data_IF_445463917748
#
_entry.id   IF_445463917748
#
_cell.length_a   1.000
_cell.length_b   1.000
_cell.length_c   1.000
_cell.angle_alpha   90.00
_cell.angle_beta   90.00
_cell.angle_gamma   90.00
#
_symmetry.space_group_name_H-M   'P 1'
#
loop_
_entity.id
_entity.type
_entity.pdbx_description
1 polymer ?
#
# COMPACT_ATOMS: atom_id res chain seq x y z
N UNK A 1 -8.60 -15.57 -19.34
CA UNK A 1 -9.28 -14.87 -18.06
C UNK A 1 -8.56 -15.95 -16.80
N UNK A 2 -8.15 -15.30 -16.20
CA UNK A 2 -7.04 -16.49 -14.94
C UNK A 2 -8.76 -16.49 -14.22
N UNK A 3 -8.41 -17.64 -13.62
CA UNK A 3 -9.69 -18.64 -12.86
C UNK A 3 -9.88 -17.54 -11.80
N UNK A 4 -11.14 -18.00 -10.80
CA UNK A 4 -10.88 -17.11 -9.94
C UNK A 4 -10.35 -17.70 -9.00
N UNK A 5 -10.14 -18.82 -8.67
CA UNK A 5 -9.32 -20.29 -7.65
C UNK A 5 -8.09 -19.34 -7.98
N UNK A 6 -7.23 -19.34 -9.18
CA UNK A 6 -5.81 -19.16 -9.35
C UNK A 6 -5.77 -17.88 -8.62
N UNK A 7 -6.39 -16.70 -8.62
CA UNK A 7 -6.40 -15.25 -8.23
C UNK A 7 -6.93 -15.19 -6.85
N UNK A 8 -7.36 -16.15 -6.42
CA UNK A 8 -7.65 -16.31 -4.71
C UNK A 8 -6.23 -16.69 -4.28
N UNK A 9 -5.81 -17.91 -4.63
CA UNK A 9 -4.33 -18.69 -4.31
C UNK A 9 -3.57 -17.58 -4.42
N UNK A 10 -3.37 -16.83 -5.45
CA UNK A 10 -2.39 -16.02 -5.34
C UNK A 10 -2.56 -14.56 -4.65
N UNK A 11 -3.57 -14.49 -3.95
CA UNK A 11 -3.75 -13.60 -2.84
C UNK A 11 -3.14 -14.20 -1.67
N UNK A 12 -3.84 -15.33 -1.30
CA UNK A 12 -3.41 -16.40 -0.06
C UNK A 12 -1.34 -15.74 -0.16
N UNK A 13 -0.92 -16.29 -1.27
CA UNK A 13 0.46 -16.32 -1.30
C UNK A 13 0.87 -14.95 -0.72
N UNK A 14 0.65 -13.96 -2.09
CA UNK A 14 0.97 -12.27 -1.76
C UNK A 14 0.65 -12.09 0.29
N UNK A 15 -0.54 -12.50 0.77
CA UNK A 15 -0.49 -12.26 2.11
C UNK A 15 0.39 -12.58 2.96
N UNK A 16 0.85 -14.12 2.47
CA UNK A 16 1.39 -14.35 3.76
C UNK A 16 3.38 -13.86 3.41
N UNK A 17 3.72 -13.55 2.49
CA UNK A 17 4.53 -12.70 2.11
C UNK A 17 4.69 -10.84 2.88
N UNK A 18 3.48 -10.42 2.97
CA UNK A 18 2.63 -8.89 3.18
C UNK A 18 3.73 -8.46 4.24
N UNK A 19 4.15 -9.01 5.29
CA UNK A 19 4.61 -8.31 6.24
C UNK A 19 6.14 -8.17 5.68
N UNK A 20 6.83 -8.88 4.88
CA UNK A 20 8.23 -8.88 4.73
C UNK A 20 8.16 -7.47 3.07
N UNK A 21 7.09 -7.60 2.25
CA UNK A 21 7.26 -7.01 1.12
C UNK A 21 6.68 -5.38 1.70
N UNK A 22 5.87 -5.20 2.87
CA UNK A 22 5.57 -4.01 3.08
C UNK A 22 6.75 -3.54 3.75
N UNK A 23 7.85 -3.91 4.56
CA UNK A 23 9.48 -3.65 5.17
C UNK A 23 10.19 -2.96 4.08
N UNK A 24 10.11 -4.12 2.49
CA UNK A 24 10.92 -3.58 1.77
C UNK A 24 10.30 -2.81 0.64
N UNK A 25 9.40 -2.31 0.92
CA UNK A 25 8.67 -0.79 0.05
C UNK A 25 8.78 0.19 0.91
N UNK A 26 8.70 0.17 2.14
CA UNK A 26 8.91 1.14 3.35
C UNK A 26 10.63 1.37 2.87
N UNK A 27 11.52 0.39 2.95
CA UNK A 27 13.16 0.99 2.84
C UNK A 27 13.11 1.62 1.24
N UNK A 28 12.55 1.25 0.46
CA UNK A 28 12.98 1.36 -1.14
C UNK A 28 12.02 2.83 -1.22
N UNK A 29 10.73 2.94 -0.51
CA UNK A 29 10.59 4.31 -0.35
C UNK A 29 11.64 5.78 0.43
N UNK A 30 12.07 5.48 1.50
CA UNK A 30 12.55 6.24 1.89
C UNK A 30 14.34 6.14 1.04
N UNK A 31 14.67 5.30 0.66
CA UNK A 31 16.18 4.98 0.10
C UNK A 31 15.50 6.49 -1.30
N UNK A 32 14.73 6.01 -1.78
CA UNK A 32 14.37 6.43 -3.64
C UNK A 32 13.72 7.80 -3.59
N UNK A 33 13.03 8.26 -2.48
CA UNK A 33 11.98 9.71 -2.42
C UNK A 33 12.96 10.54 -1.44
N UNK A 34 13.53 11.80 -1.55
CA UNK A 34 14.50 12.41 -0.84
C UNK A 34 12.91 12.63 0.36
N UNK A 35 11.72 13.39 -0.06
CA UNK A 35 11.13 14.08 1.04
C UNK A 35 10.46 12.97 2.36
N UNK A 36 11.21 11.53 2.14
CA UNK A 36 10.54 10.64 3.45
C UNK A 36 11.68 9.90 3.81
N UNK A 37 13.17 10.56 3.41
CA UNK A 37 14.21 10.10 3.94
C UNK A 37 14.41 10.88 5.50
N UNK A 38 14.15 11.60 5.64
CA UNK A 38 14.78 12.07 7.15
C UNK A 38 12.75 12.21 8.26
N UNK A 39 11.89 11.63 7.73
CA UNK A 39 11.21 11.72 8.51
C UNK A 39 9.99 12.99 9.03
N UNK A 40 10.88 13.80 8.55
CA UNK A 40 10.34 15.45 8.37
C UNK A 40 8.97 15.34 8.12
N UNK A 41 8.59 15.67 6.85
CA UNK A 41 7.61 15.46 6.11
C UNK A 41 6.16 14.38 6.78
N UNK A 42 6.85 13.39 7.07
CA UNK A 42 5.75 11.93 7.05
C UNK A 42 6.46 11.13 8.57
N UNK A 43 5.92 11.00 9.46
CA UNK A 43 6.58 10.13 10.32
C UNK A 43 6.84 8.66 10.06
N UNK A 44 7.93 8.05 10.11
CA UNK A 44 8.40 6.65 9.62
C UNK A 44 6.92 5.60 9.91
N UNK A 45 6.58 5.74 11.36
CA UNK A 45 5.24 4.61 11.83
C UNK A 45 4.07 4.89 10.33
N UNK A 46 3.63 6.50 10.33
CA UNK A 46 2.85 6.55 9.44
C UNK A 46 2.81 6.54 7.93
N UNK A 47 4.27 6.89 7.15
CA UNK A 47 4.54 6.37 6.12
C UNK A 47 4.49 4.46 6.28
N UNK A 48 4.94 3.69 7.19
CA UNK A 48 4.69 2.36 7.37
C UNK A 48 3.14 2.38 7.34
N UNK A 49 2.23 2.87 8.14
CA UNK A 49 0.91 2.20 8.30
C UNK A 49 0.31 2.71 6.88
N UNK A 50 0.30 3.83 6.27
CA UNK A 50 0.52 3.74 4.77
C UNK A 50 0.40 3.15 3.83
N UNK A 51 1.83 2.81 4.07
CA UNK A 51 1.92 1.34 2.61
C UNK A 51 1.17 -0.04 3.23
N UNK A 52 1.38 -0.64 4.13
CA UNK A 52 0.73 -1.44 4.81
C UNK A 52 -1.06 -1.18 4.52
N UNK A 53 -1.92 -0.31 4.35
CA UNK A 53 -2.83 -0.17 4.48
C UNK A 53 -3.25 -0.17 2.44
N UNK A 54 -2.25 0.26 1.51
CA UNK A 54 -2.32 0.34 0.01
C UNK A 54 -1.90 -1.06 -0.42
N UNK A 55 -0.89 -1.79 0.59
CA UNK A 55 -0.84 -2.81 -0.08
C UNK A 55 -1.58 -3.99 -0.14
N UNK A 56 -2.41 -4.04 1.49
CA UNK A 56 -3.10 -4.75 1.81
C UNK A 56 -4.87 -4.79 0.48
N UNK A 57 -5.04 -3.32 0.55
CA UNK A 57 -6.05 -2.95 -0.68
C UNK A 57 -5.81 -3.65 -1.65
N UNK A 58 -4.38 -3.31 -2.53
CA UNK A 58 -4.27 -3.87 -3.49
C UNK A 58 -4.49 -5.91 -3.13
N UNK A 59 -4.17 -6.65 -2.64
CA UNK A 59 -4.21 -7.69 -2.00
C UNK A 59 -5.46 -8.59 -1.92
N UNK A 60 -6.65 -8.00 -1.35
CA UNK A 60 -7.76 -7.43 -1.37
C UNK A 60 -8.50 -7.36 -2.72
N UNK A 61 -7.70 -6.59 -3.32
CA UNK A 61 -8.51 -6.68 -4.80
C UNK A 61 -8.42 -7.97 -6.08
N UNK A 62 -7.34 -8.21 -5.44
CA UNK A 62 -6.86 -9.46 -6.39
C UNK A 62 -7.24 -10.73 -5.66
N UNK A 63 -7.79 -10.50 -4.87
CA UNK A 63 -8.94 -11.65 -3.91
C UNK A 63 -10.50 -12.08 -4.70
N UNK A 64 -11.08 -10.71 -4.78
CA UNK A 64 -12.45 -10.40 -5.08
C UNK A 64 -12.05 -9.51 -5.93
N UNK A 65 -11.87 -9.68 -7.25
CA UNK A 65 -11.92 -8.71 -8.57
C UNK A 65 -13.22 -8.09 -8.87
N UNK A 66 -14.36 -8.47 -8.26
CA UNK A 66 -15.41 -7.96 -8.82
C UNK A 66 -16.28 -7.87 -7.58
N UNK A 67 -15.91 -7.80 -6.14
CA UNK A 67 -16.34 -7.44 -4.69
C UNK A 67 -15.96 -5.47 -5.01
N UNK A 68 -17.01 -4.85 -4.14
CA UNK A 68 -17.47 -3.64 -4.21
C UNK A 68 -16.13 -3.14 -3.43
N UNK A 69 -15.41 -2.05 -4.37
CA UNK A 69 -14.13 -1.46 -3.68
C UNK A 69 -14.58 -0.25 -2.85
N UNK A 70 -13.90 -0.20 -1.74
CA UNK A 70 -13.81 0.67 -0.48
C UNK A 70 -12.21 2.15 -1.05
N UNK A 71 -12.64 2.43 -1.95
CA UNK A 71 -11.36 2.97 -2.27
C UNK A 71 -11.20 4.51 -0.43
N UNK A 72 -11.89 4.78 0.22
CA UNK A 72 -11.57 5.83 1.33
C UNK A 72 -9.93 5.73 1.39
N UNK A 73 -9.14 4.45 1.46
CA UNK A 73 -8.24 4.56 2.15
C UNK A 73 -6.85 5.04 0.69
N UNK A 74 -7.11 4.89 -0.56
CA UNK A 74 -6.25 5.22 -1.45
C UNK A 74 -6.24 6.41 -1.50
N UNK A 75 -7.35 7.09 -2.10
CA UNK A 75 -8.29 8.51 -2.14
C UNK A 75 -7.26 9.38 -0.46
N UNK A 76 -7.52 8.91 0.50
CA UNK A 76 -7.17 9.50 2.04
C UNK A 76 -5.77 10.05 2.14
N UNK A 77 -4.91 8.95 1.67
CA UNK A 77 -3.23 8.69 1.69
C UNK A 77 -3.25 9.85 -0.09
N UNK A 78 -3.84 9.72 -1.09
CA UNK A 78 -3.99 10.72 -2.34
C UNK A 78 -4.13 12.60 -1.89
N UNK A 79 -5.42 12.94 -0.55
CA UNK A 79 -5.64 13.90 -0.31
C UNK A 79 -4.35 14.56 0.52
N UNK A 80 -3.86 13.39 1.80
CA UNK A 80 -2.87 13.62 2.38
C UNK A 80 -1.44 14.06 1.48
N UNK A 81 -1.05 13.47 0.67
CA UNK A 81 0.14 13.96 -0.12
C UNK A 81 -0.42 15.22 -1.06
N UNK A 82 -1.38 15.61 -1.50
CA UNK A 82 -1.66 16.83 -2.54
C UNK A 82 -1.71 17.74 -1.43
N UNK A 83 -2.03 17.73 0.00
CA UNK A 83 -2.11 18.75 0.63
C UNK A 83 -0.77 19.25 1.34
N UNK A 84 0.10 17.94 1.81
CA UNK A 84 1.51 18.90 1.98
C UNK A 84 2.56 19.52 0.55
N UNK A 85 2.08 19.13 -0.54
CA UNK A 85 2.76 19.81 -1.36
C UNK A 85 2.57 20.66 -1.87
N UNK A 86 1.23 21.82 -1.05
CA UNK A 86 0.85 23.29 -1.23
C UNK A 86 1.37 23.96 0.09
N UNK A 87 2.61 23.60 0.30
CA UNK A 87 3.09 24.52 1.79
C UNK A 87 4.40 24.86 1.24
#
# INVERSE_FOLDING_TARGET
MNSPVAMATLASRVDAELPRLIDEHVTKVIAEIDVYRDGDVVPLDDLRRSVEHNMRFMVAALRDPDGTRDYAAPRETGRRGARQERR
#
